data_IF_901968490049
#
_entry.id   IF_901968490049
#
_cell.length_a   1.000
_cell.length_b   1.000
_cell.length_c   1.000
_cell.angle_alpha   90.00
_cell.angle_beta   90.00
_cell.angle_gamma   90.00
#
_symmetry.space_group_name_H-M   'P 1'
#
loop_
_entity.id
_entity.type
_entity.pdbx_description
1 polymer ?
#
# COMPACT_ATOMS: atom_id res chain seq x y z
N UNK A 1 -15.40 -4.78 -20.24
CA UNK A 1 -14.59 -5.00 -21.60
C UNK A 1 -13.15 -5.19 -21.03
N UNK A 2 -12.32 -6.21 -21.26
CA UNK A 2 -11.19 -6.75 -20.57
C UNK A 2 -10.22 -6.12 -21.64
N UNK A 3 -9.35 -5.19 -21.74
CA UNK A 3 -8.65 -4.32 -23.04
C UNK A 3 -8.29 -5.48 -23.87
N UNK A 4 -8.34 -5.65 -25.29
CA UNK A 4 -7.47 -6.05 -26.50
C UNK A 4 -6.06 -5.73 -26.40
N UNK A 5 -5.30 -5.41 -25.38
CA UNK A 5 -4.03 -4.97 -25.10
C UNK A 5 -3.11 -6.11 -24.97
N UNK A 6 -2.18 -6.50 -26.08
CA UNK A 6 -0.94 -7.41 -25.54
C UNK A 6 -0.05 -7.62 -24.17
N UNK A 7 -0.02 -8.51 -23.15
CA UNK A 7 0.48 -8.55 -21.74
C UNK A 7 1.79 -7.59 -22.41
N UNK A 8 2.05 -6.34 -21.75
CA UNK A 8 3.55 -5.68 -22.10
C UNK A 8 4.35 -5.74 -20.68
N UNK A 9 3.74 -6.03 -19.60
CA UNK A 9 3.97 -5.99 -18.13
C UNK A 9 4.09 -7.24 -17.48
N UNK A 10 4.75 -8.07 -16.50
CA UNK A 10 4.82 -8.88 -16.04
C UNK A 10 3.29 -8.74 -15.34
N UNK A 11 2.54 -8.33 -14.39
CA UNK A 11 1.55 -8.14 -13.86
C UNK A 11 0.26 -8.34 -15.18
N UNK A 12 0.55 -7.59 -16.42
CA UNK A 12 -0.70 -7.55 -17.45
C UNK A 12 -0.74 -9.53 -17.79
N UNK A 13 0.96 -10.28 -17.88
CA UNK A 13 0.84 -11.53 -17.88
C UNK A 13 0.38 -12.30 -16.97
N UNK A 14 0.31 -12.09 -15.92
CA UNK A 14 -0.26 -12.53 -14.48
C UNK A 14 -2.00 -12.56 -14.38
N UNK A 15 -2.34 -11.66 -14.40
CA UNK A 15 -3.93 -11.24 -14.65
C UNK A 15 -4.21 -12.19 -16.04
N UNK A 16 -3.90 -12.22 -16.85
CA UNK A 16 -4.13 -12.90 -18.02
C UNK A 16 -4.07 -14.14 -17.89
N UNK A 17 -3.13 -14.46 -17.17
CA UNK A 17 -3.02 -16.33 -16.92
C UNK A 17 -4.01 -16.58 -15.95
N UNK A 18 -4.37 -15.77 -14.97
CA UNK A 18 -5.52 -16.10 -13.98
C UNK A 18 -6.92 -15.95 -14.72
N UNK A 19 -6.48 -15.21 -15.37
CA UNK A 19 -8.20 -14.90 -16.72
C UNK A 19 -8.68 -16.38 -17.00
N UNK A 20 -7.81 -16.75 -17.86
CA UNK A 20 -7.39 -17.97 -18.63
C UNK A 20 -7.20 -19.30 -18.13
N UNK A 21 -6.92 -19.21 -16.63
CA UNK A 21 -7.09 -20.25 -15.68
C UNK A 21 -5.23 -21.00 -16.23
N UNK A 22 -4.42 -20.79 -16.91
CA UNK A 22 -3.33 -21.30 -17.63
C UNK A 22 -2.34 -21.68 -16.39
N UNK A 23 -1.96 -22.99 -16.95
CA UNK A 23 -1.24 -23.80 -15.66
C UNK A 23 0.48 -23.28 -16.19
N UNK A 24 1.58 -23.04 -15.09
CA UNK A 24 2.79 -22.40 -15.20
C UNK A 24 4.00 -23.06 -16.29
N UNK A 25 3.25 -24.73 -16.53
CA UNK A 25 4.05 -24.59 -18.49
C UNK A 25 3.75 -24.02 -19.19
N UNK A 26 2.12 -23.79 -19.38
CA UNK A 26 1.97 -23.15 -20.69
C UNK A 26 2.11 -21.55 -20.51
N UNK A 27 2.44 -21.06 -19.32
CA UNK A 27 2.62 -19.42 -19.18
C UNK A 27 4.37 -19.34 -19.55
N UNK A 28 5.09 -20.21 -19.22
CA UNK A 28 7.05 -20.34 -19.29
C UNK A 28 7.02 -20.33 -21.08
N UNK A 29 5.74 -20.67 -21.61
CA UNK A 29 6.05 -21.22 -23.33
C UNK A 29 5.55 -20.13 -24.12
N UNK A 30 4.08 -19.80 -23.63
CA UNK A 30 3.60 -18.54 -24.42
C UNK A 30 4.75 -17.25 -23.70
N UNK A 31 4.61 -17.11 -22.24
CA UNK A 31 5.05 -15.56 -22.17
C UNK A 31 6.82 -15.34 -23.11
N UNK A 32 6.96 -14.25 -23.58
CA UNK A 32 8.66 -13.79 -23.55
C UNK A 32 8.88 -13.32 -22.36
N UNK A 33 10.19 -13.38 -22.27
CA UNK A 33 11.32 -13.15 -21.20
C UNK A 33 10.76 -11.54 -21.27
N UNK A 34 10.32 -10.53 -19.91
CA UNK A 34 10.06 -9.54 -19.49
C UNK A 34 11.61 -8.62 -19.08
N UNK A 35 11.62 -7.76 -19.45
CA UNK A 35 12.63 -6.70 -19.03
C UNK A 35 12.85 -5.82 -17.63
N UNK A 36 13.50 -6.60 -16.58
CA UNK A 36 12.85 -6.69 -15.41
C UNK A 36 14.14 -5.08 -15.45
N UNK A 37 14.66 -4.65 -15.75
CA UNK A 37 14.93 -3.28 -15.32
C UNK A 37 13.68 -2.20 -15.95
N UNK A 38 13.07 -2.26 -16.99
CA UNK A 38 12.40 -1.55 -17.12
C UNK A 38 10.79 -1.88 -16.72
N UNK A 39 10.35 -3.06 -16.50
CA UNK A 39 8.93 -3.41 -15.78
C UNK A 39 9.29 -3.20 -14.61
N UNK A 40 8.79 -2.43 -14.00
CA UNK A 40 8.09 -1.53 -12.32
C UNK A 40 6.71 -2.22 -12.35
N UNK A 41 6.03 -3.00 -13.23
CA UNK A 41 4.32 -3.59 -12.26
C UNK A 41 4.56 -3.83 -11.41
N UNK A 42 5.35 -5.18 -11.20
CA UNK A 42 5.22 -5.92 -9.89
C UNK A 42 6.80 -5.50 -9.09
N UNK A 43 6.94 -5.62 -7.73
CA UNK A 43 7.73 -5.09 -7.10
C UNK A 43 8.11 -5.75 -6.00
N UNK A 44 9.69 -6.40 -5.34
CA UNK A 44 9.46 -6.81 -4.08
C UNK A 44 10.40 -5.52 -3.58
N UNK A 45 9.89 -5.12 -2.21
CA UNK A 45 10.77 -4.49 -1.25
C UNK A 45 11.31 -5.26 0.21
N UNK A 46 12.44 -5.75 0.35
CA UNK A 46 12.77 -6.04 1.50
C UNK A 46 13.38 -4.74 2.76
N UNK A 47 12.47 -4.56 3.63
CA UNK A 47 12.96 -3.50 4.79
C UNK A 47 13.43 -4.42 6.15
N UNK A 48 13.83 -3.82 7.48
CA UNK A 48 14.25 -4.41 8.41
C UNK A 48 13.43 -3.41 9.63
N UNK A 49 12.60 -3.10 8.93
CA UNK A 49 11.42 -2.17 10.41
C UNK A 49 10.11 -2.26 9.48
N UNK A 50 9.02 -2.06 10.33
CA UNK A 50 7.89 -1.35 9.84
C UNK A 50 8.37 0.81 9.78
N UNK A 51 9.22 0.72 10.19
CA UNK A 51 9.34 2.70 10.11
C UNK A 51 9.74 2.78 8.78
N UNK A 52 11.06 1.88 8.27
CA UNK A 52 11.80 1.56 7.82
C UNK A 52 10.90 0.78 5.89
N UNK A 53 9.88 0.45 6.34
CA UNK A 53 9.02 -0.15 4.84
C UNK A 53 8.57 0.80 4.94
N UNK A 54 7.60 2.10 5.93
CA UNK A 54 6.71 3.01 5.31
C UNK A 54 7.92 4.24 4.81
N UNK A 55 9.02 4.25 4.71
CA UNK A 55 9.87 5.23 4.62
C UNK A 55 9.65 5.24 2.93
N UNK A 56 10.58 3.57 2.77
CA UNK A 56 10.79 3.33 1.64
C UNK A 56 9.47 3.45 0.61
N UNK A 57 8.48 3.21 1.21
CA UNK A 57 6.98 3.11 0.17
C UNK A 57 6.86 4.70 -0.06
N UNK A 58 6.87 5.55 1.13
CA UNK A 58 7.01 6.91 0.49
C UNK A 58 7.86 7.58 -0.45
N UNK A 59 9.63 7.15 -0.33
CA UNK A 59 9.99 7.49 -1.10
C UNK A 59 9.33 7.03 -3.00
N UNK A 60 8.99 5.34 -3.10
CA UNK A 60 8.46 5.33 -4.28
C UNK A 60 7.47 5.55 -4.48
N UNK A 61 6.75 6.33 -3.96
CA UNK A 61 5.40 6.57 -4.30
C UNK A 61 5.48 8.23 -4.66
N UNK A 62 6.72 9.32 -4.25
CA UNK A 62 6.41 10.27 -4.82
C UNK A 62 7.58 10.17 -5.95
N UNK A 63 8.36 9.23 -6.50
CA UNK A 63 9.03 8.70 -7.35
C UNK A 63 8.26 8.66 -9.09
N UNK A 64 7.29 7.45 -8.16
CA UNK A 64 5.88 7.28 -9.21
C UNK A 64 5.36 8.61 -9.42
N UNK A 65 4.86 9.30 -8.95
CA UNK A 65 3.99 10.87 -9.24
C UNK A 65 5.06 11.76 -9.71
N UNK A 66 5.93 11.85 -9.35
CA UNK A 66 7.20 12.43 -10.28
C UNK A 66 7.64 11.76 -11.84
N UNK A 67 7.59 10.64 -11.67
CA UNK A 67 7.20 9.79 -13.28
C UNK A 67 6.37 10.17 -14.40
N UNK A 68 5.28 9.91 -12.85
CA UNK A 68 3.67 9.94 -13.89
C UNK A 68 2.57 11.04 -13.62
N UNK A 69 2.74 12.52 -14.26
CA UNK A 69 1.72 12.93 -13.83
C UNK A 69 0.54 12.86 -13.85
N UNK A 70 -0.22 11.70 -14.53
CA UNK A 70 -1.47 11.17 -14.38
C UNK A 70 -1.81 10.40 -12.88
N UNK A 71 -1.18 10.16 -12.57
CA UNK A 71 -0.97 9.04 -11.45
C UNK A 71 -1.74 9.64 -10.06
N UNK A 72 -2.84 9.90 -9.32
CA UNK A 72 -3.25 10.36 -8.46
C UNK A 72 -2.99 10.04 -7.07
N UNK A 73 -2.85 10.07 -5.47
CA UNK A 73 -2.81 9.61 -4.42
C UNK A 73 -4.54 9.12 -4.35
N UNK A 74 -5.38 8.95 -4.91
CA UNK A 74 -6.71 8.23 -4.89
C UNK A 74 -6.89 7.16 -5.72
N UNK A 75 -5.51 6.63 -6.26
CA UNK A 75 -5.73 5.97 -7.58
C UNK A 75 -4.30 4.36 -6.70
N UNK A 76 -4.47 4.32 -5.67
CA UNK A 76 -3.57 3.93 -4.48
C UNK A 76 -4.18 3.49 -3.71
N UNK A 77 -3.53 2.11 -3.13
CA UNK A 77 -4.18 1.67 -2.03
C UNK A 77 -2.93 0.92 -1.18
N UNK A 78 -2.85 0.87 -0.02
CA UNK A 78 -2.05 0.29 1.07
C UNK A 78 -2.93 -0.38 1.93
N UNK A 79 -2.69 -1.63 1.85
CA UNK A 79 -2.82 -3.16 2.71
C UNK A 79 -1.92 -3.30 3.47
N UNK A 80 -2.02 -3.47 5.38
CA UNK A 80 -0.99 -4.20 5.96
C UNK A 80 -1.61 -4.93 6.21
N UNK A 81 -1.00 -5.78 7.12
CA UNK A 81 -1.74 -6.83 8.13
C UNK A 81 -2.62 -6.49 9.50
N UNK A 82 -1.89 -5.02 9.75
CA UNK A 82 -2.61 -4.76 11.24
C UNK A 82 -2.52 -3.12 11.01
N UNK A 83 -3.26 -2.51 10.58
CA UNK A 83 -3.32 -0.33 10.71
C UNK A 83 -3.16 -0.08 12.00
N UNK A 84 -3.60 -0.73 13.16
CA UNK A 84 -3.02 -0.21 14.42
C UNK A 84 -1.64 -0.04 14.90
N UNK A 85 -0.95 -1.29 14.63
CA UNK A 85 0.79 -1.37 14.74
C UNK A 85 1.83 -0.40 13.30
N UNK A 86 0.54 -0.28 12.25
CA UNK A 86 1.72 0.53 11.38
C UNK A 86 1.36 2.14 11.59
N UNK A 87 0.09 2.39 12.06
CA UNK A 87 -0.67 4.24 11.86
C UNK A 87 0.55 4.80 12.77
N UNK A 88 1.02 4.76 13.78
CA UNK A 88 2.31 5.49 14.05
C UNK A 88 3.66 5.93 13.27
N UNK A 89 4.00 4.50 12.83
CA UNK A 89 4.98 4.56 11.64
C UNK A 89 4.15 5.66 10.23
N UNK A 90 3.48 5.14 9.99
CA UNK A 90 2.49 6.13 8.32
C UNK A 90 2.82 7.78 9.07
N UNK A 91 1.59 7.98 10.12
CA UNK A 91 1.88 9.80 10.60
C UNK A 91 3.05 10.04 10.64
N UNK A 92 4.35 9.10 11.24
CA UNK A 92 5.42 9.99 11.49
C UNK A 92 6.12 9.98 10.10
N UNK A 93 6.02 9.50 8.80
CA UNK A 93 6.65 9.64 7.57
C UNK A 93 5.93 10.72 6.81
N UNK A 94 4.77 10.47 6.61
CA UNK A 94 3.39 11.26 5.98
C UNK A 94 2.93 12.43 6.45
N UNK A 95 2.95 12.73 7.78
CA UNK A 95 2.28 13.35 8.33
C UNK A 95 3.11 14.68 9.45
N UNK A 96 4.37 14.68 9.03
CA UNK A 96 5.77 15.24 9.30
C UNK A 96 5.53 16.79 8.33
N UNK A 97 5.31 16.49 7.33
CA UNK A 97 5.11 17.39 5.97
C UNK A 97 4.04 18.16 6.06
N UNK A 98 4.69 19.60 6.02
CA UNK A 98 3.52 20.54 5.41
C UNK A 98 2.94 20.69 4.28
N UNK A 99 1.49 20.67 4.21
CA UNK A 99 1.18 20.97 2.88
C UNK A 99 1.31 21.67 1.56
N UNK A 100 2.42 22.70 1.84
CA UNK A 100 3.48 23.05 0.98
C UNK A 100 4.39 22.53 0.44
N UNK A 101 4.59 21.25 0.98
CA UNK A 101 6.14 20.68 1.03
C UNK A 101 5.79 20.00 -0.82
N UNK A 102 6.73 19.77 -1.27
CA UNK A 102 5.75 18.59 -2.70
C UNK A 102 6.31 17.68 -2.66
N UNK A 103 6.81 17.04 -1.16
CA UNK A 103 6.76 15.90 -0.49
C UNK A 103 5.50 15.35 0.16
N UNK A 104 4.64 16.31 0.05
CA UNK A 104 3.49 15.80 0.92
C UNK A 104 2.05 15.20 0.06
N UNK A 105 2.23 14.31 0.58
CA UNK A 105 1.03 12.90 -0.30
C UNK A 105 0.18 12.90 0.92
N UNK A 106 -1.15 13.47 0.27
CA UNK A 106 -2.37 13.39 1.34
C UNK A 106 -2.43 11.81 1.49
N UNK A 107 -3.33 11.17 2.83
CA UNK A 107 -3.39 10.13 3.04
C UNK A 107 -4.31 9.62 4.17
N UNK A 108 -5.24 8.92 4.23
CA UNK A 108 -6.42 8.30 5.16
C UNK A 108 -5.92 7.32 5.81
N UNK A 109 -6.43 7.15 6.79
CA UNK A 109 -6.21 5.29 7.57
C UNK A 109 -7.89 4.62 7.93
N UNK A 110 -8.06 3.56 6.98
CA UNK A 110 -9.31 2.82 7.24
C UNK A 110 -8.73 1.73 8.16
N UNK A 111 -9.93 1.55 8.78
CA UNK A 111 -10.13 0.15 9.75
C UNK A 111 -9.33 0.60 11.04
N UNK A 112 -9.13 1.61 11.52
CA UNK A 112 -8.29 1.81 12.55
C UNK A 112 -9.62 1.34 13.51
N UNK A 113 -9.36 0.14 14.44
CA UNK A 113 -10.02 -0.54 15.76
C UNK A 113 -10.29 0.65 16.65
N UNK A 114 -12.05 0.80 17.13
CA UNK A 114 -12.83 2.17 17.92
C UNK A 114 -11.61 2.13 19.16
N UNK A 115 -11.13 1.56 19.63
CA UNK A 115 -10.25 1.04 20.83
C UNK A 115 -9.47 1.99 21.24
N UNK A 116 -8.72 2.50 20.07
CA UNK A 116 -7.67 3.24 19.90
C UNK A 116 -7.56 4.94 20.41
N UNK A 117 -9.09 5.61 20.22
CA UNK A 117 -9.28 6.70 19.46
C UNK A 117 -10.28 7.12 20.22
N UNK A 118 -10.39 6.80 21.48
CA UNK A 118 -11.46 7.43 22.06
C UNK A 118 -11.09 7.65 23.44
N UNK A 119 -10.34 8.35 23.90
CA UNK A 119 -10.30 8.38 25.22
C UNK A 119 -11.02 8.74 26.36
N UNK A 120 -12.38 8.91 25.72
CA UNK A 120 -13.52 8.50 26.59
C UNK A 120 -14.13 7.16 26.86
N UNK A 121 -13.85 6.16 25.76
CA UNK A 121 -14.32 4.79 25.88
C UNK A 121 -13.20 4.46 27.20
N UNK A 122 -12.29 4.39 26.90
CA UNK A 122 -10.78 4.05 28.03
C UNK A 122 -11.30 4.61 29.06
N UNK A 123 -11.64 5.72 29.00
CA UNK A 123 -12.66 6.44 30.75
C UNK A 123 -13.70 5.50 31.33
N UNK A 124 -14.73 5.06 30.36
CA UNK A 124 -15.66 4.81 30.63
C UNK A 124 -15.52 2.83 31.18
N UNK A 125 -14.19 2.22 30.01
CA UNK A 125 -14.36 1.04 30.63
C UNK A 125 -13.10 0.87 32.35
N UNK A 126 -12.35 2.40 32.56
CA UNK A 126 -12.10 2.59 34.04
C UNK A 126 -13.17 2.55 34.66
N UNK A 127 -14.25 3.33 34.68
CA UNK A 127 -15.29 3.60 35.46
C UNK A 127 -15.92 2.55 35.67
N UNK A 128 -16.12 1.72 34.37
CA UNK A 128 -17.02 0.11 34.96
C UNK A 128 -15.97 -0.69 35.53
N UNK A 129 -15.38 -0.57 35.78
CA UNK A 129 -14.34 -1.90 36.71
C UNK A 129 -14.24 -0.84 38.07
N UNK A 130 -14.38 -0.15 38.30
CA UNK A 130 -14.73 0.44 40.01
C UNK A 130 -15.46 -0.71 40.40
N UNK A 131 -15.19 -1.44 42.04
CA UNK A 131 -15.77 -2.49 42.85
C UNK A 131 -16.85 -1.79 43.01
N UNK A 132 -18.08 -1.89 43.16
CA UNK A 132 -18.89 -1.31 44.09
C UNK A 132 -18.45 -1.20 45.51
N UNK A 133 -18.66 -0.04 45.75
CA UNK A 133 -17.94 0.04 46.84
C UNK A 133 -19.56 0.75 48.22
#
# INVERSE_FOLDING_TARGET
MFSDSEPTTLLNQLQDDILELRPLNETRELWPAVDLDRDTSIRFHIAHSAQREVEILHDQLLQRFSADPTLRPRDIIVMVPDVDSYAPHIRAVFGQLERNDPRFIPFTLTDQGQRGRDPLLIAVEHLLKLPDS
#
